data_IF_201763825419
#
_entry.id   IF_201763825419
#
_cell.length_a   1.000
_cell.length_b   1.000
_cell.length_c   1.000
_cell.angle_alpha   90.00
_cell.angle_beta   90.00
_cell.angle_gamma   90.00
#
_symmetry.space_group_name_H-M   'P 1'
#
loop_
_entity.id
_entity.type
_entity.pdbx_description
1 polymer ?
#
# COMPACT_ATOMS: atom_id res chain seq x y z
N UNK A 1 16.40 58.54 -42.52
CA UNK A 1 16.87 57.47 -41.40
C UNK A 1 15.21 56.68 -42.26
N UNK A 2 15.68 55.23 -42.20
CA UNK A 2 14.49 54.32 -42.71
C UNK A 2 14.77 53.73 -41.68
N UNK A 3 13.35 53.14 -40.65
CA UNK A 3 12.88 52.43 -40.36
C UNK A 3 12.71 51.13 -40.73
N UNK A 4 13.18 50.14 -40.71
CA UNK A 4 12.53 48.82 -41.19
C UNK A 4 12.01 48.16 -40.11
N UNK A 5 10.71 47.25 -40.48
CA UNK A 5 9.70 47.12 -40.34
C UNK A 5 10.20 45.64 -40.47
N UNK A 6 10.83 44.57 -39.67
CA UNK A 6 10.59 43.54 -39.14
C UNK A 6 9.16 42.47 -38.82
N UNK A 7 8.80 41.88 -39.66
CA UNK A 7 7.02 41.15 -39.65
C UNK A 7 7.65 39.99 -39.46
N UNK A 8 7.49 39.51 -37.92
CA UNK A 8 7.59 38.27 -37.28
C UNK A 8 6.65 37.60 -37.90
N UNK A 9 6.64 36.33 -38.52
CA UNK A 9 5.70 35.12 -39.06
C UNK A 9 5.68 34.69 -38.00
N UNK A 10 4.65 34.46 -36.96
CA UNK A 10 4.28 33.43 -36.01
C UNK A 10 3.88 32.18 -36.84
N UNK A 11 4.64 31.06 -37.00
CA UNK A 11 4.11 29.67 -37.84
C UNK A 11 3.50 29.17 -36.20
N UNK A 12 2.47 28.63 -36.44
CA UNK A 12 1.49 28.04 -35.70
C UNK A 12 2.33 26.26 -36.00
N UNK A 13 2.88 26.07 -35.39
CA UNK A 13 3.59 24.60 -35.11
C UNK A 13 2.35 24.43 -34.00
N UNK A 14 1.50 23.40 -34.70
CA UNK A 14 0.74 22.35 -34.21
C UNK A 14 1.34 21.21 -33.26
N UNK A 15 2.20 20.84 -32.38
CA UNK A 15 2.62 20.21 -31.71
C UNK A 15 1.46 19.11 -31.42
N UNK A 16 1.51 18.10 -32.80
CA UNK A 16 0.98 16.80 -32.34
C UNK A 16 1.32 16.03 -31.13
N UNK A 17 0.24 16.15 -29.71
CA UNK A 17 0.61 15.42 -28.92
C UNK A 17 1.05 13.71 -29.10
N UNK A 18 2.08 13.40 -29.20
CA UNK A 18 2.59 12.09 -29.29
C UNK A 18 2.10 11.29 -28.09
N UNK A 19 1.03 10.83 -27.81
CA UNK A 19 0.92 9.84 -26.67
C UNK A 19 2.23 9.47 -26.45
N UNK A 20 2.66 9.59 -25.04
CA UNK A 20 3.33 8.41 -24.36
C UNK A 20 2.84 7.11 -24.77
N UNK A 21 3.06 6.29 -25.30
CA UNK A 21 2.63 4.76 -25.73
C UNK A 21 2.89 4.18 -24.48
N UNK A 22 1.75 3.55 -23.54
CA UNK A 22 1.63 2.69 -22.59
C UNK A 22 2.54 1.51 -22.67
N UNK A 23 3.48 1.26 -23.59
CA UNK A 23 4.00 -0.10 -24.19
C UNK A 23 3.17 -1.28 -24.24
N UNK A 24 1.76 -1.09 -23.77
CA UNK A 24 1.23 -2.06 -23.86
C UNK A 24 0.70 -2.03 -25.19
N UNK A 25 -0.51 -3.33 -25.45
CA UNK A 25 -0.42 -4.10 -26.56
C UNK A 25 -1.19 -3.14 -27.68
N UNK A 26 -1.44 -2.98 -28.42
CA UNK A 26 -2.75 -2.39 -28.77
C UNK A 26 -4.29 -3.00 -28.75
N UNK A 27 -4.40 -4.07 -28.18
CA UNK A 27 -5.65 -5.39 -27.86
C UNK A 27 -5.99 -4.55 -26.52
N UNK A 28 -4.98 -4.08 -25.70
CA UNK A 28 -5.55 -3.95 -24.75
C UNK A 28 -5.85 -2.29 -24.15
N UNK A 29 -6.98 -2.06 -23.88
CA UNK A 29 -7.68 -0.89 -23.98
C UNK A 29 -7.86 -0.47 -21.89
N UNK A 30 -7.16 0.86 -22.49
CA UNK A 30 -7.41 1.78 -20.99
C UNK A 30 -8.88 2.28 -20.78
N UNK A 31 -9.94 1.84 -19.89
CA UNK A 31 -11.13 2.41 -19.87
C UNK A 31 -10.98 3.62 -19.10
N UNK A 32 -11.66 4.73 -19.34
CA UNK A 32 -12.02 6.07 -18.67
C UNK A 32 -13.39 6.63 -18.89
N UNK A 33 -14.02 7.25 -17.74
CA UNK A 33 -15.46 7.68 -18.02
C UNK A 33 -15.67 8.42 -18.91
N UNK A 34 -16.50 8.28 -19.71
CA UNK A 34 -16.94 9.32 -20.96
C UNK A 34 -17.36 10.68 -20.39
N UNK A 35 -16.46 11.91 -21.03
CA UNK A 35 -16.77 13.06 -20.58
C UNK A 35 -18.14 13.45 -21.17
N UNK A 36 -18.80 13.78 -20.78
CA UNK A 36 -20.28 14.20 -21.50
C UNK A 36 -19.74 15.52 -21.83
N UNK A 37 -20.02 15.25 -23.08
CA UNK A 37 -20.34 16.78 -24.30
C UNK A 37 -21.83 17.75 -23.34
N UNK A 38 -21.60 18.08 -22.50
CA UNK A 38 -21.95 19.33 -21.95
C UNK A 38 -22.38 20.38 -22.79
N UNK A 39 -23.45 20.32 -23.94
CA UNK A 39 -23.61 21.65 -24.86
C UNK A 39 -23.09 23.00 -24.25
N UNK A 40 -22.83 23.97 -24.44
CA UNK A 40 -22.47 24.96 -24.22
C UNK A 40 -23.78 25.74 -24.82
N UNK A 41 -25.01 25.71 -24.04
CA UNK A 41 -26.36 26.56 -24.19
C UNK A 41 -25.71 27.88 -23.73
N UNK A 42 -25.45 28.92 -24.43
CA UNK A 42 -25.42 30.49 -24.21
C UNK A 42 -26.33 31.14 -23.69
N UNK A 43 -25.92 31.02 -22.56
CA UNK A 43 -27.35 31.99 -21.32
C UNK A 43 -26.59 33.27 -21.36
N UNK A 44 -27.38 34.41 -22.22
CA UNK A 44 -27.01 36.04 -22.18
C UNK A 44 -26.60 36.39 -21.16
N UNK A 45 -26.19 37.11 -20.37
CA UNK A 45 -26.32 38.22 -19.49
C UNK A 45 -26.64 38.97 -19.24
N UNK A 46 -27.86 39.76 -18.41
CA UNK A 46 -28.64 40.53 -17.87
C UNK A 46 -28.82 40.64 -16.50
N UNK A 47 -28.20 41.94 -15.69
CA UNK A 47 -27.09 41.93 -14.43
C UNK A 47 -28.66 41.83 -13.14
N UNK A 48 -28.10 41.70 -11.75
CA UNK A 48 -28.28 42.92 -11.09
C UNK A 48 -27.37 41.66 -9.64
N UNK A 49 -26.28 42.70 -8.68
CA UNK A 49 -25.96 43.48 -7.57
C UNK A 49 -25.96 42.13 -6.67
N UNK A 50 -25.26 42.29 -6.31
CA UNK A 50 -25.09 42.15 -4.34
C UNK A 50 -25.76 41.00 -3.31
N UNK A 51 -25.28 40.30 -3.00
CA UNK A 51 -25.13 39.80 -1.51
C UNK A 51 -23.74 38.79 -1.35
N UNK A 52 -23.18 39.54 -0.67
CA UNK A 52 -22.03 38.81 0.08
C UNK A 52 -22.62 37.50 1.23
N UNK A 53 -22.53 36.65 0.90
CA UNK A 53 -22.80 35.63 1.69
C UNK A 53 -21.40 35.07 2.28
N UNK A 54 -21.36 35.73 3.50
CA UNK A 54 -20.02 34.93 4.58
C UNK A 54 -19.81 34.11 4.87
N UNK A 55 -18.64 33.23 3.96
CA UNK A 55 -18.80 31.21 4.50
C UNK A 55 -18.03 31.51 5.91
N UNK A 56 -19.16 31.10 6.72
CA UNK A 56 -18.54 30.46 8.30
C UNK A 56 -17.98 28.92 8.24
N UNK A 57 -16.60 30.01 8.35
CA UNK A 57 -15.91 28.14 8.68
C UNK A 57 -16.07 27.92 9.77
N UNK A 58 -16.94 27.21 10.62
CA UNK A 58 -16.97 26.63 11.40
C UNK A 58 -16.50 24.94 10.95
N UNK A 59 -15.35 24.64 11.11
CA UNK A 59 -14.90 23.29 11.50
C UNK A 59 -15.65 23.18 12.68
N UNK A 60 -16.78 21.96 12.65
CA UNK A 60 -17.61 21.84 13.68
C UNK A 60 -16.59 19.85 13.54
N UNK A 61 -15.43 19.94 14.56
CA UNK A 61 -14.84 18.76 15.00
C UNK A 61 -16.24 17.38 15.61
N UNK A 62 -15.94 16.69 14.67
CA UNK A 62 -17.11 15.69 14.94
C UNK A 62 -16.64 15.30 15.86
N UNK A 63 -17.06 14.89 17.23
CA UNK A 63 -16.77 14.62 18.57
C UNK A 63 -17.33 13.54 18.63
N UNK A 64 -17.04 12.23 18.79
CA UNK A 64 -17.18 11.03 19.57
C UNK A 64 -18.04 9.77 18.75
N UNK A 65 -16.64 9.14 17.71
CA UNK A 65 -16.69 7.52 18.07
C UNK A 65 -15.95 7.23 19.02
N UNK A 66 -16.45 6.11 19.31
CA UNK A 66 -15.48 5.76 19.86
C UNK A 66 -14.15 5.30 19.06
N UNK A 67 -12.92 5.02 19.98
CA UNK A 67 -11.07 4.90 18.94
C UNK A 67 -11.67 3.51 18.19
N UNK A 68 -12.88 2.65 18.52
CA UNK A 68 -12.94 1.42 17.68
C UNK A 68 -13.56 1.62 16.41
N UNK A 69 -14.38 2.55 16.14
CA UNK A 69 -15.04 3.15 15.14
C UNK A 69 -14.24 3.97 14.06
N UNK A 70 -12.75 4.21 14.68
CA UNK A 70 -12.32 5.59 13.95
C UNK A 70 -11.80 4.45 12.63
N UNK A 71 -11.44 5.04 11.33
CA UNK A 71 -10.35 4.79 10.20
C UNK A 71 -8.92 3.69 10.55
N UNK A 72 -8.64 4.61 11.45
CA UNK A 72 -7.13 4.32 11.97
C UNK A 72 -7.48 2.66 12.72
N UNK A 73 -8.10 2.61 13.19
CA UNK A 73 -8.79 1.17 14.24
C UNK A 73 -9.50 0.21 13.25
N UNK A 74 -10.03 0.50 12.25
CA UNK A 74 -10.98 -0.56 11.33
C UNK A 74 -9.35 -1.05 10.56
N UNK A 75 -8.53 0.08 10.08
CA UNK A 75 -7.42 0.01 8.99
C UNK A 75 -6.56 -1.02 9.33
N UNK A 76 -6.49 -1.13 11.07
CA UNK A 76 -5.29 -1.50 11.66
C UNK A 76 -5.51 -3.09 12.19
N UNK A 77 -7.48 -3.48 12.31
CA UNK A 77 -7.75 -4.64 12.37
C UNK A 77 -7.98 -5.42 11.12
N UNK A 78 -8.23 -4.71 10.10
CA UNK A 78 -8.05 -5.00 8.50
C UNK A 78 -6.55 -5.77 8.41
N UNK A 79 -5.64 -5.03 8.44
CA UNK A 79 -4.30 -5.24 8.65
C UNK A 79 -3.90 -6.81 9.24
N UNK A 80 -4.29 -6.67 10.64
CA UNK A 80 -3.83 -7.80 11.09
C UNK A 80 -4.48 -9.00 10.90
N UNK A 81 -5.71 -9.29 10.45
CA UNK A 81 -6.60 -10.26 10.52
C UNK A 81 -6.15 -10.54 8.68
N UNK A 82 -5.63 -9.70 7.69
CA UNK A 82 -4.67 -10.37 6.56
C UNK A 82 -3.60 -10.84 6.87
N UNK A 83 -2.69 -10.52 7.73
CA UNK A 83 -1.61 -10.77 8.21
C UNK A 83 -2.09 -12.18 8.92
N UNK A 84 -2.65 -12.27 9.56
CA UNK A 84 -2.47 -13.49 10.77
C UNK A 84 -3.67 -15.02 9.53
N UNK A 85 -4.42 -14.30 8.34
CA UNK A 85 -5.01 -15.50 7.45
C UNK A 85 -3.68 -15.48 6.63
N UNK A 86 -2.50 -15.06 6.42
CA UNK A 86 -1.81 -15.10 4.88
C UNK A 86 -0.15 -15.63 5.86
N UNK A 87 -0.54 -15.81 7.59
CA UNK A 87 0.49 -16.34 8.00
C UNK A 87 0.99 -17.98 7.51
N UNK A 88 2.05 -18.35 7.03
CA UNK A 88 2.17 -20.04 7.14
C UNK A 88 3.46 -20.10 8.17
N UNK A 89 3.42 -21.09 8.98
CA UNK A 89 4.85 -21.33 9.51
C UNK A 89 6.23 -21.64 8.98
N UNK A 90 7.06 -21.09 9.23
CA UNK A 90 8.56 -21.49 9.01
C UNK A 90 8.66 -20.34 7.30
N UNK A 91 7.95 -19.87 6.91
CA UNK A 91 7.79 -18.79 5.71
C UNK A 91 8.19 -17.39 6.01
N UNK A 92 9.07 -16.74 5.32
CA UNK A 92 9.20 -15.57 5.25
C UNK A 92 8.06 -14.85 4.89
N UNK A 93 7.25 -13.84 5.17
CA UNK A 93 5.72 -13.30 4.47
C UNK A 93 6.18 -11.55 4.75
N UNK A 94 5.52 -10.99 3.72
CA UNK A 94 5.48 -9.79 3.78
C UNK A 94 3.96 -9.25 3.37
N UNK A 95 3.55 -8.21 3.72
CA UNK A 95 1.87 -8.20 3.17
C UNK A 95 2.06 -6.24 2.98
N UNK A 96 0.92 -6.12 2.71
CA UNK A 96 0.81 -4.52 2.34
C UNK A 96 -0.59 -4.06 2.45
N UNK A 97 -1.03 -4.52 3.58
CA UNK A 97 -2.88 -3.98 3.90
C UNK A 97 -3.26 -2.67 3.17
N UNK A 98 -2.43 -1.30 2.82
CA UNK A 98 -2.61 -0.72 2.46
C UNK A 98 -3.25 -0.71 0.88
N UNK A 99 -2.17 -1.34 -0.10
CA UNK A 99 -2.64 -1.69 -1.27
C UNK A 99 -3.76 -2.72 -1.69
N UNK A 100 -3.26 -3.76 -0.64
CA UNK A 100 -4.69 -4.97 -0.57
C UNK A 100 -6.18 -4.10 -0.68
N UNK A 101 -6.41 -3.28 0.83
CA UNK A 101 -6.99 -2.53 0.75
C UNK A 101 -7.79 -1.64 -0.22
N UNK A 102 -6.86 -0.88 -0.63
CA UNK A 102 -7.08 -0.02 -1.91
C UNK A 102 -7.63 -0.97 -3.23
N UNK A 103 -6.96 -1.84 -3.48
CA UNK A 103 -7.50 -2.61 -4.87
C UNK A 103 -8.83 -3.45 -4.26
N UNK A 104 -9.17 -3.91 -3.08
CA UNK A 104 -10.47 -4.00 -3.05
C UNK A 104 -11.91 -2.97 -3.14
N UNK A 105 -11.03 -1.73 -2.04
CA UNK A 105 -12.29 -1.06 -2.19
C UNK A 105 -12.68 -0.62 -3.76
N UNK A 106 -11.84 -0.40 -4.58
CA UNK A 106 -11.86 -0.14 -5.93
C UNK A 106 -12.78 -0.81 -6.85
N UNK A 107 -12.82 -2.14 -6.24
CA UNK A 107 -13.40 -3.30 -6.77
C UNK A 107 -15.25 -3.63 -5.88
N UNK A 108 -15.30 -2.58 -4.75
CA UNK A 108 -16.54 -2.67 -3.48
C UNK A 108 -17.39 -1.91 -4.33
N UNK A 109 -16.82 -0.33 -5.19
CA UNK A 109 -17.40 0.36 -5.49
C UNK A 109 -18.60 -0.14 -6.64
N UNK A 110 -18.54 -1.52 -7.21
CA UNK A 110 -19.06 -2.30 -8.24
C UNK A 110 -20.01 -3.02 -7.59
N UNK A 111 -19.92 -3.55 -5.91
CA UNK A 111 -20.59 -4.54 -5.32
C UNK A 111 -21.70 -3.83 -5.14
N UNK A 112 -22.76 -4.73 -5.34
CA UNK A 112 -24.30 -4.75 -4.89
C UNK A 112 -24.75 -6.51 -4.17
N UNK A 113 -26.01 -5.85 -2.97
CA UNK A 113 -26.33 -6.80 -2.22
C UNK A 113 -25.51 -7.56 -1.48
N UNK A 114 -25.60 -8.74 -1.41
CA UNK A 114 -24.34 -9.17 -0.50
C UNK A 114 -23.36 -9.18 -0.19
N UNK A 115 -23.00 -9.31 -1.71
CA UNK A 115 -21.75 -9.09 -2.30
C UNK A 115 -20.74 -7.38 -1.52
N UNK A 116 -21.66 -6.75 -1.32
CA UNK A 116 -21.01 -5.55 -0.81
C UNK A 116 -21.23 -5.40 0.75
N UNK A 117 -22.37 -6.23 1.03
CA UNK A 117 -22.47 -6.72 2.57
C UNK A 117 -21.30 -7.18 2.95
N UNK A 118 -20.76 -8.20 2.41
CA UNK A 118 -19.56 -9.33 2.74
C UNK A 118 -18.28 -8.35 2.58
N UNK A 119 -18.15 -7.66 1.59
CA UNK A 119 -17.10 -7.03 1.20
C UNK A 119 -17.11 -5.51 2.23
N UNK A 120 -17.74 -4.89 2.65
CA UNK A 120 -18.24 -3.96 3.55
C UNK A 120 -17.79 -4.56 4.87
N UNK A 121 -18.36 -5.37 5.44
CA UNK A 121 -17.99 -6.40 7.01
C UNK A 121 -16.44 -6.48 7.19
N UNK A 122 -15.86 -7.37 5.48
CA UNK A 122 -13.99 -7.61 5.55
C UNK A 122 -13.43 -6.24 5.64
N UNK A 123 -13.98 -5.42 5.14
CA UNK A 123 -13.01 -4.68 4.77
C UNK A 123 -13.06 -3.32 5.67
N UNK A 124 -14.07 -3.45 6.45
CA UNK A 124 -14.18 -2.22 7.11
C UNK A 124 -15.20 -1.97 8.49
N UNK A 125 -15.63 -3.41 8.84
CA UNK A 125 -16.25 -3.58 9.42
C UNK A 125 -17.65 -3.12 9.93
N UNK A 126 -18.23 -3.41 8.56
CA UNK A 126 -19.35 -2.78 8.12
C UNK A 126 -19.36 -1.37 7.80
N UNK A 127 -18.49 -0.18 7.37
CA UNK A 127 -18.69 1.02 7.31
C UNK A 127 -18.79 0.64 5.82
N UNK A 128 -19.97 2.11 5.22
CA UNK A 128 -20.26 1.65 4.02
C UNK A 128 -19.11 2.14 3.16
N UNK A 129 -19.14 1.53 1.85
CA UNK A 129 -18.19 1.77 0.67
C UNK A 129 -17.66 2.92 0.43
N UNK A 130 -18.90 3.57 0.23
CA UNK A 130 -18.57 5.43 0.03
C UNK A 130 -17.89 6.23 0.76
N UNK A 131 -18.16 5.56 2.45
CA UNK A 131 -17.43 6.41 3.42
C UNK A 131 -15.68 5.92 3.47
N UNK A 132 -15.70 4.62 3.66
CA UNK A 132 -14.32 3.64 3.67
C UNK A 132 -13.76 4.29 2.06
N UNK A 133 -14.09 4.26 1.04
CA UNK A 133 -13.37 4.95 0.05
C UNK A 133 -12.77 6.16 0.20
N UNK A 134 -13.71 7.14 0.92
CA UNK A 134 -12.82 8.59 0.89
C UNK A 134 -12.42 8.73 1.83
N UNK A 135 -12.39 8.01 3.13
CA UNK A 135 -11.18 7.69 4.22
C UNK A 135 -10.09 7.53 3.99
N UNK A 136 -9.93 6.34 3.13
CA UNK A 136 -8.88 5.47 2.49
C UNK A 136 -8.04 6.96 1.34
N UNK A 137 -8.69 7.43 0.37
CA UNK A 137 -8.36 8.21 -0.56
C UNK A 137 -7.67 9.40 -0.27
N UNK A 138 -8.41 10.01 1.15
CA UNK A 138 -7.88 10.99 2.02
C UNK A 138 -6.71 10.90 2.77
N UNK A 139 -6.76 9.65 3.43
CA UNK A 139 -5.13 8.98 3.70
C UNK A 139 -4.21 8.23 2.63
N UNK A 140 -4.52 8.25 1.82
CA UNK A 140 -3.21 7.91 0.70
C UNK A 140 -2.90 9.41 0.04
N UNK A 141 -3.43 9.80 -0.07
CA UNK A 141 -3.28 11.66 -0.89
C UNK A 141 -2.32 12.12 0.30
N UNK A 142 -1.99 11.73 1.87
CA UNK A 142 -1.11 12.23 2.48
C UNK A 142 0.17 11.39 2.53
N UNK A 143 -0.02 10.75 2.75
CA UNK A 143 1.63 9.72 2.16
C UNK A 143 2.68 10.46 1.51
N UNK A 144 3.71 10.68 2.01
CA UNK A 144 4.62 11.66 1.11
C UNK A 144 5.05 10.33 0.29
N UNK A 145 5.48 10.87 -0.90
CA UNK A 145 6.19 10.54 -1.89
C UNK A 145 7.62 11.74 -2.28
N UNK A 146 8.77 11.67 -2.09
CA UNK A 146 10.00 12.54 -1.70
C UNK A 146 11.04 12.26 -3.29
N UNK A 147 11.88 13.22 -3.17
CA UNK A 147 12.85 12.56 -3.69
C UNK A 147 13.67 11.53 -3.13
N UNK A 148 13.54 10.82 -1.44
CA UNK A 148 13.94 10.63 -0.53
C UNK A 148 13.57 8.80 -0.31
N UNK A 149 12.25 9.00 -0.34
CA UNK A 149 11.37 8.37 0.00
C UNK A 149 10.46 7.76 -1.27
N UNK A 150 9.98 6.64 -1.85
CA UNK A 150 9.11 6.62 -2.81
C UNK A 150 8.01 5.25 -2.63
N UNK A 151 7.23 5.72 -2.11
CA UNK A 151 5.69 4.94 -2.27
C UNK A 151 5.20 4.41 -3.68
N UNK A 152 5.77 3.50 -4.04
CA UNK A 152 4.54 3.03 -5.44
C UNK A 152 3.87 2.47 -5.45
N UNK A 153 2.38 2.61 -5.44
CA UNK A 153 1.39 1.61 -5.03
C UNK A 153 0.59 1.76 -6.67
N UNK A 154 0.70 0.46 -7.04
CA UNK A 154 0.28 -0.20 -8.37
C UNK A 154 -1.45 -0.62 -7.95
N UNK A 155 -2.06 -0.48 -8.05
CA UNK A 155 -3.50 -0.98 -8.48
C UNK A 155 -3.96 -1.04 -9.56
N UNK A 156 -4.64 -1.92 -10.20
CA UNK A 156 -5.78 -1.70 -11.82
C UNK A 156 -6.32 -3.15 -11.73
N UNK A 157 -7.70 -2.74 -12.28
CA UNK A 157 -8.74 -4.31 -12.52
C UNK A 157 -8.14 -4.15 -14.33
N UNK A 158 -8.38 -5.47 -14.08
CA UNK A 158 -8.49 -5.91 -15.88
C UNK A 158 -9.46 -7.09 -15.98
N UNK A 159 -10.33 -6.36 -17.11
CA UNK A 159 -11.87 -7.08 -17.52
C UNK A 159 -11.55 -7.55 -18.94
N UNK A 160 -11.68 -8.75 -18.83
CA UNK A 160 -11.75 -9.74 -19.80
C UNK A 160 -13.20 -9.35 -21.47
N UNK A 161 -11.94 -8.58 -21.92
CA UNK A 161 -12.90 -7.99 -23.45
C UNK A 161 -13.67 -9.15 -23.91
N UNK A 162 -15.15 -8.89 -24.10
CA UNK A 162 -15.99 -9.43 -24.67
C UNK A 162 -17.12 -8.20 -24.79
N UNK A 163 -17.33 -8.80 -26.46
CA UNK A 163 -18.20 -7.97 -27.07
C UNK A 163 -19.73 -7.28 -26.90
N UNK A 164 -19.80 -8.16 -25.27
CA UNK A 164 -21.58 -7.82 -24.67
C UNK A 164 -20.88 -6.74 -23.55
N UNK A 165 -19.53 -6.74 -22.94
CA UNK A 165 -19.18 -6.42 -21.74
C UNK A 165 -19.19 -4.68 -21.80
N UNK A 166 -20.62 -4.06 -21.05
CA UNK A 166 -20.80 -2.76 -20.91
C UNK A 166 -20.11 -2.54 -19.78
N UNK A 167 -19.25 -1.74 -18.87
CA UNK A 167 -18.49 -1.28 -18.21
C UNK A 167 -19.35 0.24 -17.54
N UNK A 168 -19.98 0.31 -16.44
CA UNK A 168 -20.46 1.70 -15.67
C UNK A 168 -19.72 3.08 -15.83
N UNK A 169 -20.03 3.96 -16.51
CA UNK A 169 -19.38 5.28 -16.29
C UNK A 169 -18.96 5.32 -14.92
N UNK A 170 -19.94 5.47 -13.82
CA UNK A 170 -20.19 5.87 -12.41
C UNK A 170 -19.08 4.75 -12.15
N UNK A 171 -18.72 3.87 -12.16
CA UNK A 171 -17.75 3.02 -11.66
C UNK A 171 -16.56 3.46 -12.05
N UNK A 172 -16.13 3.67 -13.43
CA UNK A 172 -15.16 4.10 -14.17
C UNK A 172 -14.67 5.91 -13.10
N UNK A 173 -15.82 6.66 -12.97
CA UNK A 173 -15.67 8.14 -12.46
C UNK A 173 -15.11 7.67 -11.19
N UNK A 174 -16.04 7.07 -10.18
CA UNK A 174 -15.52 7.01 -8.75
C UNK A 174 -14.16 6.41 -8.55
N UNK A 175 -13.61 5.59 -9.21
CA UNK A 175 -12.64 5.04 -8.80
C UNK A 175 -10.98 5.84 -9.35
N UNK A 176 -11.43 6.60 -10.88
CA UNK A 176 -10.63 7.62 -11.42
C UNK A 176 -10.80 8.93 -10.13
N UNK A 177 -11.83 8.94 -9.20
CA UNK A 177 -11.47 9.99 -8.68
C UNK A 177 -11.10 10.26 -7.01
N UNK A 178 -11.46 9.16 -6.47
CA UNK A 178 -10.65 8.54 -5.43
C UNK A 178 -9.47 7.60 -5.30
N UNK A 179 -8.91 7.00 -6.45
CA UNK A 179 -7.84 5.90 -6.23
C UNK A 179 -6.86 6.41 -7.42
N UNK A 180 -7.37 7.48 -8.71
CA UNK A 180 -6.13 7.88 -9.73
C UNK A 180 -6.31 6.15 -10.60
N UNK A 181 -7.38 5.28 -10.50
CA UNK A 181 -7.59 3.90 -10.76
C UNK A 181 -6.92 3.95 -11.89
N UNK A 182 -6.35 2.55 -12.34
CA UNK A 182 -6.07 2.16 -14.02
C UNK A 182 -7.07 0.98 -14.27
N UNK A 183 -7.85 1.03 -15.03
CA UNK A 183 -9.04 0.11 -15.57
C UNK A 183 -8.77 -0.37 -16.80
N UNK A 184 -8.17 -1.47 -17.12
CA UNK A 184 -8.23 -1.93 -18.34
C UNK A 184 -9.42 -2.99 -18.98
N UNK A 185 -9.68 -2.96 -20.28
CA UNK A 185 -10.30 -4.40 -20.89
C UNK A 185 -9.25 -5.04 -21.72
N UNK A 186 -9.09 -6.29 -22.13
CA UNK A 186 -8.16 -6.98 -22.64
C UNK A 186 -8.66 -8.24 -23.08
N UNK A 187 -8.31 -9.37 -23.92
CA UNK A 187 -8.86 -10.42 -24.29
C UNK A 187 -7.97 -11.04 -23.31
N UNK A 188 -7.69 -11.41 -22.76
CA UNK A 188 -7.26 -12.15 -21.59
C UNK A 188 -5.82 -13.74 -22.36
N UNK A 189 -5.50 -13.12 -23.33
CA UNK A 189 -4.56 -13.91 -23.88
C UNK A 189 -2.85 -13.75 -23.74
N UNK A 190 -2.17 -14.26 -24.46
CA UNK A 190 -0.50 -14.36 -24.30
C UNK A 190 -0.20 -12.55 -24.12
N UNK A 191 -0.62 -11.46 -24.95
CA UNK A 191 -0.54 -10.51 -24.89
C UNK A 191 -1.09 -9.61 -23.52
N UNK A 192 -1.80 -9.59 -23.03
CA UNK A 192 -2.82 -9.50 -21.57
C UNK A 192 -1.82 -10.09 -20.74
N UNK A 193 -0.83 -11.06 -20.58
CA UNK A 193 -0.28 -12.04 -19.69
C UNK A 193 0.66 -10.61 -19.25
N UNK A 194 1.75 -10.21 -20.81
CA UNK A 194 3.17 -9.56 -21.12
C UNK A 194 2.76 -7.91 -20.90
N UNK A 195 1.35 -7.91 -20.85
CA UNK A 195 0.44 -5.97 -20.57
C UNK A 195 0.52 -6.10 -18.90
N UNK A 196 -0.10 -7.24 -18.05
CA UNK A 196 0.21 -6.71 -17.38
C UNK A 196 1.07 -7.05 -16.64
N UNK A 197 2.51 -7.69 -16.61
CA UNK A 197 3.44 -7.81 -16.18
C UNK A 197 4.58 -6.35 -16.73
N UNK A 198 4.13 -6.43 -18.02
CA UNK A 198 4.50 -4.74 -17.96
C UNK A 198 4.26 -3.70 -17.06
N UNK A 199 3.07 -3.51 -17.45
CA UNK A 199 2.33 -2.54 -16.50
C UNK A 199 3.02 -2.38 -14.74
N UNK A 200 2.84 -3.83 -14.21
CA UNK A 200 3.50 -3.95 -12.87
C UNK A 200 4.91 -3.24 -12.62
N UNK A 201 5.89 -3.91 -13.34
CA UNK A 201 7.41 -3.28 -13.82
C UNK A 201 7.74 -2.17 -13.79
N UNK A 202 6.37 -1.48 -14.71
CA UNK A 202 6.72 -0.14 -15.26
C UNK A 202 6.24 0.81 -13.92
N UNK A 203 5.23 0.19 -13.09
CA UNK A 203 4.32 1.00 -11.78
C UNK A 203 5.56 1.02 -10.45
N UNK A 204 6.12 -0.24 -10.15
CA UNK A 204 7.05 -0.70 -9.55
C UNK A 204 8.46 -0.69 -9.68
N UNK A 205 8.84 0.54 -10.73
CA UNK A 205 10.30 0.90 -10.95
C UNK A 205 11.54 -0.46 -10.82
N UNK A 206 10.82 -1.38 -11.79
CA UNK A 206 10.91 -2.64 -12.50
C UNK A 206 11.88 -3.59 -10.96
N UNK A 207 11.18 -3.14 -9.62
CA UNK A 207 11.41 -3.88 -8.70
C UNK A 207 10.56 -5.30 -8.52
N UNK A 208 9.50 -4.81 -9.39
CA UNK A 208 8.77 -6.40 -9.47
C UNK A 208 8.68 -6.77 -10.79
N UNK A 209 9.52 -7.56 -11.31
CA UNK A 209 9.32 -7.52 -13.05
C UNK A 209 8.27 -8.20 -13.64
N UNK A 210 7.71 -9.07 -12.83
CA UNK A 210 6.90 -10.54 -13.35
C UNK A 210 5.61 -10.71 -11.69
N UNK A 211 4.28 -10.14 -12.08
CA UNK A 211 2.81 -10.95 -11.13
C UNK A 211 2.80 -11.86 -11.54
N UNK A 212 2.40 -12.33 -12.92
CA UNK A 212 1.86 -13.60 -13.27
C UNK A 212 2.56 -14.25 -14.30
N UNK A 213 2.32 -15.79 -13.85
CA UNK A 213 3.04 -15.96 -15.01
C UNK A 213 2.04 -17.16 -16.02
N UNK A 214 0.42 -17.07 -15.66
CA UNK A 214 -0.45 -17.04 -17.04
C UNK A 214 -1.73 -16.86 -16.43
N UNK A 215 -2.62 -16.46 -17.74
CA UNK A 215 -3.53 -16.29 -17.66
C UNK A 215 -4.76 -17.76 -17.39
N UNK A 216 -5.63 -17.88 -16.38
CA UNK A 216 -6.39 -19.14 -17.08
C UNK A 216 -8.05 -18.57 -17.65
N UNK A 217 -8.04 -19.94 -18.09
CA UNK A 217 -9.10 -20.01 -19.76
C UNK A 217 -10.21 -19.42 -19.06
N UNK A 218 -10.82 -19.47 -17.93
CA UNK A 218 -12.20 -18.81 -17.47
C UNK A 218 -12.07 -17.72 -16.95
N UNK A 219 -11.28 -16.78 -16.71
CA UNK A 219 -10.96 -15.77 -16.28
C UNK A 219 -11.30 -14.67 -16.63
N UNK A 220 -12.26 -13.79 -15.82
CA UNK A 220 -13.20 -12.32 -16.59
C UNK A 220 -12.79 -11.37 -16.21
N UNK A 221 -11.92 -11.24 -14.64
CA UNK A 221 -11.68 -10.46 -14.27
C UNK A 221 -10.23 -10.61 -13.12
N UNK A 222 -9.60 -9.76 -12.95
CA UNK A 222 -7.94 -9.91 -12.18
C UNK A 222 -7.72 -8.40 -11.95
N UNK A 223 -7.88 -8.82 -10.50
CA UNK A 223 -7.11 -7.31 -9.27
C UNK A 223 -6.02 -7.71 -9.69
N UNK A 224 -4.98 -6.65 -9.86
CA UNK A 224 -3.66 -6.76 -9.96
C UNK A 224 -3.11 -5.58 -8.85
N UNK A 225 -2.68 -6.22 -7.90
CA UNK A 225 -2.19 -5.12 -6.82
C UNK A 225 -0.44 -5.45 -6.16
N UNK A 226 0.15 -4.43 -7.13
CA UNK A 226 1.71 -4.19 -6.49
C UNK A 226 2.25 -3.08 -6.00
N UNK A 227 3.00 -3.48 -4.75
CA UNK A 227 3.45 -2.31 -4.45
C UNK A 227 4.97 -2.16 -3.72
N UNK A 228 5.82 -1.11 -3.91
CA UNK A 228 7.08 -0.82 -3.31
C UNK A 228 7.26 0.05 -2.67
N UNK A 229 8.40 0.13 -2.05
CA UNK A 229 8.86 0.99 -0.94
C UNK A 229 9.87 1.17 -1.42
N UNK A 230 10.45 2.47 -1.06
CA UNK A 230 12.29 2.44 -1.31
C UNK A 230 12.47 3.85 -0.51
N UNK A 231 13.18 3.88 0.27
CA UNK A 231 13.52 5.09 1.52
C UNK A 231 15.05 4.96 2.61
N UNK A 232 15.17 5.85 2.56
CA UNK A 232 16.66 6.15 3.08
C UNK A 232 16.24 5.68 4.63
N UNK A 233 17.28 5.59 5.32
CA UNK A 233 17.13 5.77 6.86
C UNK A 233 17.73 6.83 7.37
N UNK A 234 17.13 7.53 8.09
CA UNK A 234 17.16 9.15 8.50
C UNK A 234 18.63 9.51 9.00
N UNK A 235 19.46 8.06 9.63
CA UNK A 235 21.00 8.01 9.80
C UNK A 235 21.19 6.73 9.33
N UNK A 236 22.12 6.49 7.90
CA UNK A 236 22.52 5.60 7.41
C UNK A 236 23.42 4.99 8.37
N UNK A 237 23.62 3.55 8.25
CA UNK A 237 25.10 2.54 9.33
C UNK A 237 25.91 2.98 8.36
N UNK A 238 27.17 3.01 8.95
CA UNK A 238 28.42 3.21 8.82
C UNK A 238 28.90 1.71 8.21
N UNK A 239 29.77 1.58 7.39
CA UNK A 239 30.42 -0.07 7.21
C UNK A 239 30.97 -0.39 8.88
N UNK A 240 31.13 0.11 9.80
CA UNK A 240 31.94 0.18 10.77
C UNK A 240 30.66 -0.40 11.85
N UNK A 241 29.45 -0.39 11.46
CA UNK A 241 28.18 -0.75 12.20
C UNK A 241 27.69 -2.27 11.93
N UNK A 242 28.57 -2.77 11.05
CA UNK A 242 27.60 -3.80 10.20
C UNK A 242 28.65 -5.08 11.02
N UNK A 243 28.20 -5.71 11.61
CA UNK A 243 28.94 -7.24 12.15
C UNK A 243 28.67 -8.56 11.69
N UNK A 244 29.30 -9.53 11.55
CA UNK A 244 28.82 -10.51 11.33
C UNK A 244 28.02 -11.25 12.35
N UNK A 245 26.87 -11.87 12.69
CA UNK A 245 26.11 -12.10 13.42
C UNK A 245 25.32 -13.43 13.30
N UNK A 246 24.50 -13.85 14.36
CA UNK A 246 23.79 -15.21 14.10
C UNK A 246 22.46 -15.47 13.96
N UNK A 247 21.67 -15.59 13.29
CA UNK A 247 20.41 -15.13 13.13
C UNK A 247 19.60 -16.59 13.41
N UNK A 248 18.94 -17.08 14.38
CA UNK A 248 18.54 -18.55 15.05
C UNK A 248 16.93 -18.90 14.79
N UNK A 249 16.70 -19.38 13.15
CA UNK A 249 15.01 -19.85 13.10
C UNK A 249 14.46 -20.49 14.40
N UNK A 250 13.21 -20.80 14.14
CA UNK A 250 12.06 -21.12 15.06
C UNK A 250 12.50 -22.84 15.31
N UNK A 251 12.65 -23.63 13.80
CA UNK A 251 13.42 -25.03 14.39
C UNK A 251 14.91 -24.70 15.01
N UNK A 252 15.34 -24.07 15.32
CA UNK A 252 16.86 -24.14 15.44
C UNK A 252 18.22 -23.86 15.04
N UNK A 253 17.45 -23.62 13.62
CA UNK A 253 18.74 -23.47 12.69
C UNK A 253 19.19 -22.37 12.55
N UNK A 254 20.34 -22.31 12.74
CA UNK A 254 21.48 -20.93 12.61
C UNK A 254 22.15 -20.45 11.43
N UNK A 255 21.92 -19.33 11.08
CA UNK A 255 22.64 -18.60 9.71
C UNK A 255 23.38 -17.81 10.10
N UNK A 256 24.15 -17.43 9.37
CA UNK A 256 25.37 -16.59 9.88
C UNK A 256 24.98 -15.40 9.09
N UNK A 257 24.45 -14.05 9.32
CA UNK A 257 24.00 -13.00 8.32
C UNK A 257 24.98 -11.44 9.09
N UNK A 258 24.68 -10.60 8.24
CA UNK A 258 25.17 -9.33 8.41
C UNK A 258 24.30 -8.89 9.04
N UNK A 259 24.78 -8.39 10.45
CA UNK A 259 23.97 -7.48 11.81
C UNK A 259 24.31 -6.39 12.10
N UNK A 260 23.45 -5.17 11.11
CA UNK A 260 23.63 -4.15 11.75
C UNK A 260 23.28 -3.48 12.83
N UNK A 261 24.12 -2.53 13.68
CA UNK A 261 23.96 -1.83 14.76
C UNK A 261 23.43 -0.58 14.61
N UNK A 262 23.11 -0.40 15.69
CA UNK A 262 22.68 0.98 15.98
C UNK A 262 21.95 1.17 17.61
N UNK A 263 21.80 2.29 18.07
CA UNK A 263 21.26 3.18 18.96
C UNK A 263 20.27 4.05 18.82
N UNK A 264 19.07 3.38 19.43
CA UNK A 264 17.79 4.00 19.07
C UNK A 264 16.81 4.12 20.28
N UNK A 265 16.22 5.77 19.95
CA UNK A 265 15.61 6.21 20.79
C UNK A 265 14.23 5.99 21.32
N UNK A 266 13.45 5.05 20.61
CA UNK A 266 12.01 4.73 20.66
C UNK A 266 12.10 3.14 21.09
N UNK A 267 11.73 3.12 21.69
CA UNK A 267 11.68 1.53 22.83
C UNK A 267 9.95 1.06 22.63
N UNK A 268 9.51 -0.15 22.33
CA UNK A 268 8.56 -0.81 22.69
C UNK A 268 7.89 -1.58 23.75
N UNK A 269 7.54 -2.08 24.46
CA UNK A 269 7.50 -2.88 25.05
C UNK A 269 5.95 -3.28 26.26
N UNK A 270 5.73 -4.29 25.95
CA UNK A 270 4.26 -4.98 26.30
C UNK A 270 4.97 -6.23 27.22
N UNK A 271 3.84 -7.31 27.33
CA UNK A 271 4.10 -8.04 28.36
C UNK A 271 4.65 -9.42 27.17
N UNK A 272 4.13 -9.21 25.97
CA UNK A 272 4.61 -10.22 25.29
C UNK A 272 5.80 -9.86 23.65
N UNK A 273 6.08 -8.71 24.38
CA UNK A 273 6.65 -8.24 22.98
C UNK A 273 7.90 -7.27 23.66
N UNK A 274 9.16 -7.12 22.63
CA UNK A 274 10.48 -6.16 22.88
C UNK A 274 10.43 -5.26 21.73
N UNK A 275 11.03 -4.08 21.49
CA UNK A 275 11.05 -3.71 20.03
C UNK A 275 11.50 -2.35 20.48
N UNK A 276 11.35 -1.64 19.32
CA UNK A 276 12.07 -0.20 18.90
C UNK A 276 11.29 0.62 17.33
N UNK A 277 11.84 1.76 17.30
CA UNK A 277 11.35 2.45 15.97
C UNK A 277 12.43 3.14 15.64
N UNK A 278 12.38 2.44 13.84
CA UNK A 278 14.00 3.28 13.43
C UNK A 278 13.47 3.87 12.19
N UNK A 279 13.30 5.42 12.28
CA UNK A 279 12.99 6.56 11.47
C UNK A 279 13.60 6.27 9.86
N UNK A 280 13.01 6.67 8.70
CA UNK A 280 13.44 6.68 7.38
C UNK A 280 13.47 8.29 7.46
N UNK A 281 13.88 8.52 6.64
CA UNK A 281 13.55 10.29 5.81
C UNK A 281 12.25 10.14 5.81
N UNK A 282 11.86 11.26 5.69
CA UNK A 282 10.28 11.89 4.91
C UNK A 282 9.06 11.02 5.53
N UNK A 283 9.14 10.88 6.83
CA UNK A 283 7.80 10.60 7.69
C UNK A 283 7.35 8.94 7.12
N UNK A 284 7.73 7.96 7.17
CA UNK A 284 7.98 6.15 7.61
C UNK A 284 9.34 6.22 8.50
N UNK A 285 8.54 5.20 9.51
CA UNK A 285 9.86 4.79 10.27
C UNK A 285 9.41 3.02 10.31
N UNK A 286 10.47 2.50 10.06
CA UNK A 286 10.73 0.60 10.20
C UNK A 286 10.38 0.22 12.06
N UNK A 287 9.40 -0.29 12.11
CA UNK A 287 9.02 -0.72 13.63
C UNK A 287 9.28 -2.37 13.83
N UNK A 288 10.18 -2.13 14.29
CA UNK A 288 10.55 -3.71 15.04
C UNK A 288 9.83 -4.44 16.17
N UNK A 289 9.27 -5.45 16.00
CA UNK A 289 7.97 -6.01 17.39
C UNK A 289 9.04 -7.79 17.32
N UNK A 290 9.76 -8.17 18.43
CA UNK A 290 10.36 -8.93 18.92
C UNK A 290 9.72 -9.96 19.75
N UNK A 291 9.15 -11.23 19.82
CA UNK A 291 8.19 -11.78 20.56
C UNK A 291 9.07 -12.05 22.31
N UNK A 292 9.15 -11.79 23.12
CA UNK A 292 9.80 -12.13 24.35
C UNK A 292 9.89 -13.81 24.10
N UNK A 293 11.37 -14.10 25.23
CA UNK A 293 11.64 -15.56 25.03
C UNK A 293 10.65 -16.55 25.50
N UNK A 294 10.21 -17.84 25.18
CA UNK A 294 9.63 -18.28 25.32
C UNK A 294 8.33 -18.47 24.58
N UNK A 295 8.18 -17.30 23.98
CA UNK A 295 6.49 -16.93 22.75
C UNK A 295 7.09 -17.16 21.21
N UNK A 296 6.40 -18.18 20.76
CA UNK A 296 6.90 -18.81 19.49
C UNK A 296 6.20 -17.44 18.42
N UNK A 297 6.44 -17.20 17.23
CA UNK A 297 6.03 -16.58 16.44
C UNK A 297 4.83 -16.59 16.01
N UNK A 298 4.09 -17.78 15.68
CA UNK A 298 3.16 -17.93 15.09
C UNK A 298 2.55 -17.71 16.55
N UNK A 299 2.80 -17.93 18.15
CA UNK A 299 1.75 -17.80 19.35
C UNK A 299 1.75 -15.56 19.34
N UNK A 300 2.71 -15.82 19.15
CA UNK A 300 2.86 -14.14 18.63
C UNK A 300 1.89 -13.29 18.04
N UNK A 301 1.94 -13.59 16.33
CA UNK A 301 0.94 -13.42 15.59
C UNK A 301 -0.68 -13.44 15.90
N UNK A 302 -0.87 -15.04 16.36
CA UNK A 302 -1.93 -15.18 16.55
C UNK A 302 -2.77 -14.57 17.78
N UNK A 303 -1.94 -13.62 18.46
CA UNK A 303 -2.43 -12.59 19.41
C UNK A 303 -2.35 -11.44 19.08
N UNK A 304 -1.59 -10.76 18.14
CA UNK A 304 -1.43 -9.64 17.55
C UNK A 304 -2.91 -8.95 17.30
N UNK A 305 -3.63 -7.87 17.99
CA UNK A 305 -4.39 -7.07 18.12
C UNK A 305 -4.21 -5.77 17.31
N UNK A 306 -5.33 -5.09 17.10
CA UNK A 306 -5.27 -3.41 16.71
C UNK A 306 -5.33 -2.56 18.10
N UNK A 307 -5.58 -2.99 19.15
CA UNK A 307 -5.17 -2.31 20.37
C UNK A 307 -4.01 -2.88 20.85
N UNK A 308 -3.58 -3.83 20.91
CA UNK A 308 -2.12 -4.22 21.50
C UNK A 308 -1.47 -3.30 20.43
N UNK A 309 -1.51 -3.00 18.95
CA UNK A 309 -0.56 -2.29 18.52
C UNK A 309 -0.74 -1.15 18.40
N UNK A 310 -2.07 -0.55 18.91
CA UNK A 310 -2.00 1.04 19.05
C UNK A 310 -1.34 0.91 20.48
N UNK A 311 -1.73 0.29 21.41
CA UNK A 311 -1.03 0.64 22.91
C UNK A 311 0.29 0.35 23.24
N UNK A 312 1.23 -0.71 21.70
CA UNK A 312 2.60 0.09 21.85
C UNK A 312 3.15 0.75 21.48
N UNK A 313 2.67 1.78 20.34
CA UNK A 313 2.91 3.11 19.96
C UNK A 313 2.39 4.07 20.78
N UNK A 314 1.13 3.51 21.37
CA UNK A 314 0.95 4.88 22.35
C UNK A 314 1.88 5.55 23.54
N UNK A 315 2.37 4.17 23.73
CA UNK A 315 3.03 3.81 25.20
C UNK A 315 4.87 3.73 24.73
N UNK A 316 5.26 4.32 23.78
CA UNK A 316 6.63 4.51 22.85
C UNK A 316 7.45 4.90 23.81
N UNK A 317 8.39 4.45 24.69
CA UNK A 317 8.90 5.14 25.85
C UNK A 317 10.62 5.88 24.87
N UNK A 318 10.91 7.11 25.23
CA UNK A 318 12.20 7.59 24.84
C UNK A 318 12.96 7.68 26.24
N UNK A 319 12.72 7.19 26.86
CA UNK A 319 13.38 7.31 28.81
C UNK A 319 14.89 6.24 28.85
N UNK A 320 14.50 5.25 27.59
CA UNK A 320 15.66 4.55 26.98
C UNK A 320 16.80 4.51 25.68
N UNK A 321 17.85 4.38 26.02
CA UNK A 321 18.80 4.10 25.07
C UNK A 321 18.38 2.51 24.05
N UNK A 322 18.08 2.04 23.27
CA UNK A 322 18.16 1.02 22.38
C UNK A 322 19.20 0.42 22.17
N UNK A 323 19.76 -0.58 22.13
CA UNK A 323 20.67 -1.31 21.80
C UNK A 323 20.31 -1.99 20.52
N UNK A 324 20.05 -1.53 19.18
CA UNK A 324 19.28 -2.35 18.38
C UNK A 324 20.01 -3.18 17.29
N UNK A 325 19.98 -3.99 16.68
CA UNK A 325 20.11 -5.10 15.43
C UNK A 325 19.30 -5.15 14.31
N UNK A 326 19.49 -5.07 13.13
CA UNK A 326 18.53 -5.55 12.58
C UNK A 326 19.63 -6.55 11.64
N UNK A 327 19.16 -7.82 11.34
CA UNK A 327 19.58 -8.47 9.84
C UNK A 327 19.85 -7.63 8.80
N UNK A 328 20.81 -7.71 8.07
CA UNK A 328 20.45 -7.65 6.28
C UNK A 328 19.68 -8.16 5.84
N UNK A 329 18.64 -8.21 5.31
CA UNK A 329 17.73 -8.84 4.72
C UNK A 329 17.03 -8.76 3.51
N UNK A 330 16.30 -9.86 2.60
CA UNK A 330 15.63 -9.60 1.63
C UNK A 330 14.56 -9.96 1.52
N UNK A 331 13.38 -9.62 0.99
CA UNK A 331 11.69 -10.37 0.78
C UNK A 331 11.06 -10.12 -0.30
N UNK A 332 10.78 -11.32 -0.91
CA UNK A 332 10.20 -11.00 -2.20
C UNK A 332 9.08 -11.58 -1.94
N UNK A 333 7.79 -11.46 -2.01
CA UNK A 333 6.48 -12.39 -1.45
C UNK A 333 5.29 -12.08 -2.32
N UNK A 334 4.92 -13.14 -2.82
CA UNK A 334 3.98 -13.22 -3.52
C UNK A 334 2.64 -14.74 -3.19
N UNK A 335 1.27 -13.78 -3.02
CA UNK A 335 0.21 -14.60 -2.81
C UNK A 335 -0.81 -14.42 -3.71
N UNK A 336 -1.64 -15.19 -4.24
CA UNK A 336 -3.13 -15.13 -4.73
C UNK A 336 -4.12 -15.10 -3.07
N UNK A 337 -4.70 -13.75 -3.04
CA UNK A 337 -5.61 -13.85 -1.70
C UNK A 337 -7.00 -14.15 -1.55
N UNK A 338 -7.48 -15.14 -2.93
CA UNK A 338 -8.53 -15.56 -3.13
C UNK A 338 -9.21 -16.30 -1.79
N UNK A 339 -8.28 -17.48 -1.25
CA UNK A 339 -8.90 -18.36 -0.27
C UNK A 339 -8.58 -17.81 1.13
N UNK A 340 -7.49 -16.28 1.36
CA UNK A 340 -7.29 -15.88 2.55
C UNK A 340 -8.90 -14.97 2.22
N UNK A 341 -9.16 -14.42 1.69
CA UNK A 341 -10.27 -13.36 1.24
C UNK A 341 -11.82 -14.28 1.53
N UNK A 342 -12.27 -15.13 1.71
CA UNK A 342 -12.85 -16.19 1.77
C UNK A 342 -12.70 -16.52 3.06
N UNK A 343 -11.68 -16.87 3.53
CA UNK A 343 -11.55 -17.64 4.93
C UNK A 343 -11.93 -16.35 5.95
N UNK A 344 -12.18 -14.92 5.40
CA UNK A 344 -12.33 -13.86 6.03
C UNK A 344 -13.78 -13.74 6.42
N UNK A 345 -14.55 -13.93 4.96
CA UNK A 345 -16.00 -13.93 4.87
C UNK A 345 -16.39 -13.52 3.56
N UNK A 346 -15.46 -13.35 2.61
CA UNK A 346 -15.79 -12.30 1.21
C UNK A 346 -15.82 -13.73 0.73
N UNK A 347 -16.93 -14.14 0.47
CA UNK A 347 -17.23 -15.61 -0.69
C UNK A 347 -18.11 -15.15 -1.44
N UNK A 348 -19.48 -14.65 -1.72
CA UNK A 348 -19.86 -14.40 -2.51
C UNK A 348 -19.17 -13.69 -3.60
N UNK A 349 -18.22 -12.82 -3.77
CA UNK A 349 -17.62 -11.97 -4.48
C UNK A 349 -16.50 -12.90 -5.81
N UNK A 350 -16.19 -14.42 -5.18
CA UNK A 350 -15.31 -14.84 -5.78
C UNK A 350 -16.10 -15.92 -6.18
N UNK A 351 -17.55 -16.23 -6.02
CA UNK A 351 -18.78 -17.05 -6.61
C UNK A 351 -19.41 -16.49 -8.07
N UNK A 352 -19.22 -17.65 -9.21
CA UNK A 352 -19.67 -17.27 -10.66
C UNK A 352 -21.49 -16.97 -10.33
N UNK A 353 -21.76 -17.64 -9.45
CA UNK A 353 -23.64 -17.74 -9.58
C UNK A 353 -23.84 -16.54 -8.59
N UNK A 354 -23.07 -16.12 -7.18
CA UNK A 354 -23.36 -15.67 -5.81
C UNK A 354 -23.06 -14.26 -6.53
N UNK A 355 -21.60 -13.50 -7.01
CA UNK A 355 -21.81 -12.30 -7.50
C UNK A 355 -22.01 -11.21 -7.58
N UNK A 356 -22.51 -10.29 -7.27
CA UNK A 356 -23.10 -9.17 -7.47
C UNK A 356 -22.08 -7.83 -7.73
N UNK A 357 -21.76 -7.58 -8.98
CA UNK A 357 -20.76 -6.75 -9.57
C UNK A 357 -21.34 -6.02 -10.44
N UNK A 358 -22.59 -5.68 -10.52
CA UNK A 358 -23.47 -5.41 -11.01
C UNK A 358 -23.54 -3.63 -11.42
N UNK A 359 -22.73 -3.25 -10.43
CA UNK A 359 -22.30 -1.68 -10.80
C UNK A 359 -21.01 -1.56 -11.20
N UNK A 360 -20.00 -2.94 -11.98
CA UNK A 360 -18.85 -2.81 -12.50
C UNK A 360 -19.69 -2.68 -13.50
N UNK A 361 -20.81 -3.14 -14.07
CA UNK A 361 -20.93 -3.50 -15.31
C UNK A 361 -22.15 -4.90 -15.55
N UNK A 362 -22.36 -5.11 -17.19
CA UNK A 362 -22.97 -6.00 -17.32
C UNK A 362 -22.78 -6.93 -18.42
N UNK A 363 -22.51 -7.93 -18.88
CA UNK A 363 -21.94 -8.81 -19.82
C UNK A 363 -23.41 -10.03 -19.94
N UNK A 364 -23.39 -10.46 -21.53
CA UNK A 364 -24.47 -10.98 -21.73
C UNK A 364 -23.31 -12.41 -21.99
N UNK A 365 -22.08 -12.94 -21.47
CA UNK A 365 -21.17 -13.62 -21.48
C UNK A 365 -21.50 -14.44 -20.46
N UNK A 366 -22.11 -13.88 -18.94
CA UNK A 366 -22.37 -14.80 -18.04
C UNK A 366 -21.81 -13.44 -16.53
N UNK A 367 -22.10 -13.72 -15.42
CA UNK A 367 -21.84 -12.63 -14.53
C UNK A 367 -20.10 -12.05 -13.95
N UNK A 368 -20.08 -11.12 -13.90
CA UNK A 368 -18.91 -11.05 -13.44
C UNK A 368 -18.48 -11.07 -11.73
N UNK A 369 -17.30 -11.91 -11.63
CA UNK A 369 -16.50 -12.07 -10.21
C UNK A 369 -15.02 -12.27 -10.22
N UNK A 370 -14.62 -12.13 -9.01
CA UNK A 370 -12.85 -12.24 -8.96
C UNK A 370 -12.94 -13.16 -9.13
N UNK A 371 -11.65 -13.97 -10.11
CA UNK A 371 -10.59 -14.81 -10.25
C UNK A 371 -10.16 -15.33 -9.85
N UNK A 372 -9.38 -14.10 -9.00
CA UNK A 372 -8.13 -13.70 -8.38
C UNK A 372 -7.45 -12.41 -7.98
N UNK A 373 -7.01 -11.80 -6.82
CA UNK A 373 -6.74 -11.48 -6.15
C UNK A 373 -5.07 -11.80 -6.19
N UNK A 374 -4.00 -10.92 -7.11
CA UNK A 374 -2.80 -11.33 -6.79
C UNK A 374 -2.16 -10.19 -6.15
N UNK A 375 -1.47 -10.20 -5.62
CA UNK A 375 -0.21 -9.07 -4.61
C UNK A 375 1.01 -9.73 -4.17
N UNK A 376 1.54 -8.90 -4.63
CA UNK A 376 3.36 -8.92 -4.38
C UNK A 376 3.80 -7.97 -4.30
N UNK A 377 5.05 -7.95 -3.05
CA UNK A 377 5.59 -7.50 -2.28
C UNK A 377 7.18 -7.43 -2.50
N UNK A 378 7.93 -6.11 -2.30
CA UNK A 378 9.49 -6.51 -2.77
C UNK A 378 9.80 -5.67 -1.31
N UNK A 379 11.08 -5.93 -0.84
CA UNK A 379 11.66 -5.26 0.08
C UNK A 379 13.24 -5.78 0.37
N UNK A 380 13.81 -4.80 0.70
CA UNK A 380 15.80 -4.67 0.82
C UNK A 380 15.92 -3.88 1.89
N UNK A 381 16.08 -4.51 2.79
CA UNK A 381 16.59 -3.60 3.77
C UNK A 381 17.90 -3.62 4.12
N UNK A 382 18.87 -2.81 3.97
CA UNK A 382 20.31 -2.73 3.83
C UNK A 382 20.97 -1.37 4.82
N UNK A 383 22.16 -0.76 4.83
CA UNK A 383 22.64 0.11 5.65
C UNK A 383 22.11 1.67 5.09
N UNK A 384 21.56 1.79 4.15
CA UNK A 384 21.85 3.00 3.35
C UNK A 384 19.77 3.36 3.52
N UNK A 385 19.53 2.35 4.11
CA UNK A 385 17.84 2.35 4.54
C UNK A 385 17.11 1.00 3.82
N UNK A 386 15.56 1.12 2.83
CA UNK A 386 14.93 -0.01 1.97
C UNK A 386 15.00 0.75 0.79
N UNK A 387 15.99 -0.76 0.26
CA UNK A 387 16.37 -0.14 -1.32
C UNK A 387 16.92 1.16 -1.50
N UNK A 388 17.83 1.63 -0.88
CA UNK A 388 18.38 3.15 -1.25
C UNK A 388 19.84 2.88 -2.23
N UNK A 389 20.15 3.55 -2.90
CA UNK A 389 21.09 3.90 -3.84
C UNK A 389 22.13 5.23 -3.09
N UNK A 390 23.31 5.06 -2.78
CA UNK A 390 24.27 5.47 -1.76
C UNK A 390 24.11 7.14 -2.18
N UNK A 391 23.91 7.82 -1.18
CA UNK A 391 24.19 9.74 -1.09
C UNK A 391 24.60 9.45 0.45
N UNK A 392 26.19 9.88 0.99
CA UNK A 392 26.26 10.02 2.14
C UNK A 392 25.85 11.60 2.81
N UNK A 393 25.58 12.25 3.63
CA UNK A 393 24.84 13.28 4.30
C UNK A 393 25.47 12.47 6.19
N UNK A 394 26.50 13.77 6.46
CA UNK A 394 27.20 13.31 7.87
C UNK A 394 26.73 14.40 8.71
N UNK A 395 25.57 14.44 9.52
CA UNK A 395 25.06 15.51 10.66
C UNK A 395 25.46 15.08 11.86
N UNK A 396 26.45 14.90 13.17
CA UNK A 396 26.69 15.01 14.32
C UNK A 396 25.69 16.33 14.96
N UNK A 397 25.02 15.70 15.98
CA UNK A 397 24.40 16.44 16.80
C UNK A 397 24.73 15.74 18.48
N UNK A 398 26.22 16.56 19.03
CA UNK A 398 26.59 16.54 20.31
C UNK A 398 25.23 17.19 21.62
N UNK A 399 24.21 16.58 22.08
CA UNK A 399 23.78 16.77 23.89
C UNK A 399 24.67 16.25 24.51
N UNK A 400 24.99 16.98 25.22
CA UNK A 400 25.77 16.80 26.51
C UNK A 400 24.15 16.73 27.65
N UNK A 401 24.23 15.51 27.39
CA UNK A 401 23.19 15.07 29.15
C UNK A 401 24.21 14.72 30.07
N UNK A 402 23.62 14.84 31.05
CA UNK A 402 24.21 14.73 32.69
C UNK A 402 23.63 13.19 33.14
N UNK A 403 22.69 12.71 32.60
CA UNK A 403 22.03 11.44 32.99
C UNK A 403 22.39 10.59 31.59
N UNK A 404 23.29 9.69 31.89
CA UNK A 404 23.23 8.16 31.21
C UNK A 404 21.57 7.43 31.01
N UNK A 405 21.02 7.40 29.70
CA UNK A 405 19.88 6.36 29.66
C UNK A 405 20.40 5.02 30.33
N UNK A 406 19.12 4.16 30.83
CA UNK A 406 19.17 2.65 30.80
C UNK A 406 19.22 1.95 29.28
N UNK A 407 19.86 1.06 29.12
CA UNK A 407 20.10 0.60 28.45
C UNK A 407 19.47 -0.47 28.03
N UNK A 408 18.56 -0.88 26.92
CA UNK A 408 17.66 -2.04 26.25
C UNK A 408 18.58 -2.54 25.58
N UNK A 409 18.44 -3.66 25.69
CA UNK A 409 18.77 -4.87 24.05
C UNK A 409 17.77 -5.25 23.55
N UNK A 410 17.72 -4.53 21.98
CA UNK A 410 16.63 -5.29 21.44
C UNK A 410 17.12 -6.07 20.05
N UNK A 411 18.07 -6.93 19.59
CA UNK A 411 18.49 -7.56 18.69
C UNK A 411 18.10 -8.70 18.03
N UNK A 412 17.22 -8.57 16.77
CA UNK A 412 16.49 -9.31 15.51
C UNK A 412 17.35 -10.57 15.40
N UNK A 413 17.34 -11.16 16.11
CA UNK A 413 18.30 -12.36 16.08
C UNK A 413 17.50 -13.78 16.01
N UNK A 414 16.76 -13.63 15.85
CA UNK A 414 15.51 -14.62 15.65
C UNK A 414 14.01 -13.99 14.96
N UNK A 415 13.14 -15.45 15.26
CA UNK A 415 11.98 -14.46 14.12
C UNK A 415 10.95 -13.40 14.77
N UNK A 416 11.10 -12.76 14.27
CA UNK A 416 10.57 -11.21 14.19
C UNK A 416 9.55 -10.90 13.60
N UNK A 417 8.49 -10.00 14.10
CA UNK A 417 7.35 -9.01 13.07
C UNK A 417 8.03 -8.13 12.59
N UNK A 418 8.16 -7.34 11.79
CA UNK A 418 8.47 -5.79 11.42
C UNK A 418 6.83 -5.56 10.82
N UNK A 419 6.60 -3.62 10.89
CA UNK A 419 6.36 -2.86 10.46
C UNK A 419 7.04 -1.53 8.88
N UNK A 420 6.67 -1.55 7.82
CA UNK A 420 7.04 -0.13 7.76
C UNK A 420 5.93 0.95 8.05
N UNK A 421 5.69 1.66 9.09
CA UNK A 421 4.91 2.68 9.41
C UNK A 421 4.79 3.87 9.25
N UNK A 422 3.36 4.63 8.68
CA UNK A 422 3.52 5.82 8.58
C UNK A 422 3.70 6.62 10.17
N UNK A 423 4.94 7.67 9.86
CA UNK A 423 4.99 7.92 11.41
C UNK A 423 4.18 9.14 11.89
N UNK A 424 3.14 9.46 11.05
CA UNK A 424 2.21 10.62 11.66
C UNK A 424 1.10 9.80 12.20
N UNK A 425 0.56 8.86 11.70
CA UNK A 425 -0.53 8.00 11.98
C UNK A 425 -0.23 6.59 12.47
N UNK A 426 0.83 6.33 12.47
CA UNK A 426 1.08 5.10 13.09
C UNK A 426 0.85 3.86 12.22
N UNK A 427 -0.08 3.81 10.77
CA UNK A 427 -0.44 2.97 10.46
C UNK A 427 0.56 2.06 9.76
N UNK A 428 0.18 0.81 9.17
CA UNK A 428 1.35 -0.04 8.93
C UNK A 428 1.37 -0.29 7.28
N UNK A 429 1.59 0.55 6.46
CA UNK A 429 2.08 0.77 4.76
C UNK A 429 2.42 -0.68 4.89
N UNK A 430 3.43 -1.66 5.34
CA UNK A 430 3.56 -2.96 5.29
C UNK A 430 3.78 -3.62 6.79
N UNK A 431 3.35 -4.93 6.14
CA UNK A 431 3.52 -5.87 7.79
C UNK A 431 3.95 -7.32 7.23
N UNK A 432 5.58 -7.52 8.38
CA UNK A 432 6.03 -8.50 7.50
C UNK A 432 6.54 -9.44 8.55
N UNK A 433 6.84 -10.36 8.47
CA UNK A 433 7.27 -11.86 9.45
C UNK A 433 8.48 -12.21 8.49
N UNK A 434 9.61 -12.12 9.31
CA UNK A 434 10.91 -13.35 9.53
C UNK A 434 10.88 -14.07 10.09
N UNK A 435 11.05 -15.27 10.03
CA UNK A 435 11.37 -16.50 10.00
C UNK A 435 12.76 -16.94 10.32
N UNK A 436 13.42 -16.65 8.85
CA UNK A 436 14.89 -17.25 8.21
C UNK A 436 15.55 -16.06 7.42
N UNK A 437 16.69 -15.64 7.65
CA UNK A 437 17.66 -15.18 6.64
C UNK A 437 18.30 -15.16 5.43
N UNK A 438 17.21 -15.12 4.15
CA UNK A 438 18.18 -15.58 3.05
C UNK A 438 19.07 -14.90 2.59
N UNK A 439 20.20 -15.16 1.65
CA UNK A 439 21.37 -14.65 1.57
C UNK A 439 20.76 -14.26 -0.18
#
# INVERSE_FOLDING_TARGET
>A
MKRKLVTILIGCMTLGLFGCGSGLSDTTKRLTPQQSEDSEQNVDHTGNEDQQAEADTTEKKAEDGSAETSFGYRYRQFALNLLQQTYEDGKNEMISPLSVLAALTMTENGAKGNTLSQMEQVLSDGTPVGQQGRELSSYMKKLADTENTHLNIANSIWLKDADTLHVEDDFLSENSKLFDAEIYQAPFDEHTLKDINTWVSQKTEKMIPQILDKIEDNSVMYLINAIAFDAKWQSPYEKEDVESGTFTSENGTQQTVDMMYSTEAYYLEDDSTTGFIRPYEDGYSFMALLPKEGISIEDYISHLSAEKLIGLVENVSTDYDVDAAIPKFKSEYSIELKDTLQNMGMTDAFDEEQADFRGIGTSDNGNIYINMVLHKTYIEVDEQGTKAGASTVVGMVETMSLYEPEIKTVHLDRPFVYAIIDTETQMPIFLGVTESVEE
#
